data_IF_219705845049
#
_entry.id   IF_219705845049
#
_cell.length_a   1.000
_cell.length_b   1.000
_cell.length_c   1.000
_cell.angle_alpha   90.00
_cell.angle_beta   90.00
_cell.angle_gamma   90.00
#
_symmetry.space_group_name_H-M   'P 1'
#
loop_
_entity.id
_entity.type
_entity.pdbx_description
1 polymer ?
#
# COMPACT_ATOMS: atom_id res chain seq x y z
N UNK A 1 -28.66 3.38 -5.90
CA UNK A 1 -27.23 3.37 -5.52
C UNK A 1 -26.90 2.46 -4.33
N UNK A 2 -26.64 1.50 -3.80
CA UNK A 2 -26.52 1.67 -2.29
C UNK A 2 -24.90 2.49 -1.78
N UNK A 3 -25.12 3.11 -1.01
CA UNK A 3 -23.63 4.05 -0.45
C UNK A 3 -23.62 2.81 0.90
N UNK A 4 -22.82 2.03 0.49
CA UNK A 4 -22.39 1.37 1.53
C UNK A 4 -20.72 1.51 1.61
N UNK A 5 -20.81 1.10 3.12
CA UNK A 5 -19.37 1.91 3.44
C UNK A 5 -19.15 0.66 4.03
N UNK A 6 -18.38 -0.51 3.49
CA UNK A 6 -18.24 -1.60 4.05
C UNK A 6 -16.90 -1.60 3.39
N UNK A 7 -15.67 -2.15 4.86
CA UNK A 7 -14.32 -2.15 4.99
C UNK A 7 -14.56 -3.79 4.82
N UNK A 8 -13.51 -4.13 4.14
CA UNK A 8 -13.09 -5.87 4.59
C UNK A 8 -11.65 -6.10 5.11
N UNK A 9 -11.45 -6.33 6.04
CA UNK A 9 -10.08 -7.09 6.92
C UNK A 9 -9.60 -7.77 6.24
N UNK A 10 -8.54 -7.76 5.73
CA UNK A 10 -7.70 -9.16 4.80
C UNK A 10 -6.62 -9.65 6.19
N UNK A 11 -6.99 -10.94 6.55
CA UNK A 11 -6.00 -11.74 7.15
C UNK A 11 -5.12 -12.43 6.37
N UNK A 12 -3.93 -12.78 6.30
CA UNK A 12 -2.84 -13.34 5.35
C UNK A 12 -2.01 -14.54 6.14
N UNK A 13 -1.80 -15.08 5.49
CA UNK A 13 0.12 -15.96 5.87
C UNK A 13 0.89 -15.34 4.59
N UNK A 14 1.75 -14.50 4.67
CA UNK A 14 2.16 -14.04 3.96
C UNK A 14 3.60 -15.00 3.75
N UNK A 15 3.87 -15.30 2.19
CA UNK A 15 5.39 -16.52 1.85
C UNK A 15 6.29 -15.42 1.87
N UNK A 16 7.67 -15.71 2.99
CA UNK A 16 8.56 -15.12 3.55
C UNK A 16 9.39 -14.58 2.43
N UNK A 17 9.19 -13.28 2.25
CA UNK A 17 10.14 -12.29 0.86
C UNK A 17 9.93 -12.97 0.04
N UNK A 18 8.47 -13.55 -0.51
CA UNK A 18 7.83 -14.18 -1.92
C UNK A 18 7.45 -12.80 -2.56
N UNK A 19 7.80 -11.93 -2.58
CA UNK A 19 6.78 -10.59 -3.09
C UNK A 19 5.70 -10.59 -3.94
N UNK A 20 5.78 -11.73 -4.72
CA UNK A 20 5.51 -12.06 -6.07
C UNK A 20 3.84 -12.98 -5.95
N UNK A 21 4.11 -14.01 -4.80
CA UNK A 21 3.05 -15.14 -4.14
C UNK A 21 2.29 -13.98 -3.70
N UNK A 22 2.78 -12.96 -2.15
CA UNK A 22 2.27 -12.12 -1.53
C UNK A 22 0.99 -11.28 -2.54
N UNK A 23 1.53 -10.75 -3.77
CA UNK A 23 0.97 -10.14 -4.34
C UNK A 23 -0.13 -10.32 -4.97
N UNK A 24 -0.11 -11.84 -4.92
CA UNK A 24 -0.92 -12.61 -6.23
C UNK A 24 -2.46 -12.70 -4.91
N UNK A 25 -1.94 -13.05 -3.56
CA UNK A 25 -2.82 -13.18 -2.70
C UNK A 25 -3.66 -12.12 -2.25
N UNK A 26 -2.97 -10.94 -2.35
CA UNK A 26 -3.65 -9.26 -2.22
C UNK A 26 -5.08 -9.53 -3.18
N UNK A 27 -4.22 -9.57 -4.16
CA UNK A 27 -5.70 -9.24 -5.29
C UNK A 27 -6.79 -10.39 -5.48
N UNK A 28 -6.14 -11.61 -4.79
CA UNK A 28 -7.36 -12.50 -5.10
C UNK A 28 -8.18 -12.02 -3.40
N UNK A 29 -7.68 -11.47 -2.46
CA UNK A 29 -8.20 -11.01 -1.39
C UNK A 29 -9.33 -10.17 -1.52
N UNK A 30 -8.77 -9.06 -2.34
CA UNK A 30 -9.56 -7.92 -2.70
C UNK A 30 -10.28 -8.01 -3.76
N UNK A 31 -10.64 -8.53 -4.78
CA UNK A 31 -11.66 -9.58 -5.54
C UNK A 31 -12.64 -10.44 -4.39
N UNK A 32 -12.24 -10.99 -3.52
CA UNK A 32 -13.69 -11.34 -2.92
C UNK A 32 -14.17 -10.34 -2.24
N UNK A 33 -12.97 -9.13 -1.23
CA UNK A 33 -13.97 -8.10 -0.89
C UNK A 33 -14.94 -7.32 -1.58
N UNK A 34 -14.33 -7.21 -2.93
CA UNK A 34 -15.48 -6.43 -4.06
C UNK A 34 -16.70 -7.46 -4.11
N UNK A 35 -16.02 -8.64 -4.08
CA UNK A 35 -17.90 -9.34 -4.16
C UNK A 35 -18.70 -9.29 -3.43
N UNK A 36 -18.13 -9.04 -2.42
CA UNK A 36 -18.89 -8.76 -0.82
C UNK A 36 -19.76 -7.41 -0.73
N UNK A 37 -18.77 -6.66 -1.67
CA UNK A 37 -19.73 -5.46 -2.00
C UNK A 37 -18.51 -4.36 -0.84
N UNK A 38 -17.66 -4.70 0.04
CA UNK A 38 -16.77 -3.70 -0.18
C UNK A 38 -15.73 -2.79 -0.98
N UNK A 39 -15.83 -1.66 -0.48
CA UNK A 39 -15.32 -0.83 -0.80
C UNK A 39 -13.72 -0.43 -0.42
N UNK A 40 -13.41 -0.69 0.67
CA UNK A 40 -11.91 -0.95 0.96
C UNK A 40 -11.45 -2.01 1.21
N UNK A 41 -10.27 -2.21 1.39
CA UNK A 41 -9.51 -3.25 1.81
C UNK A 41 -8.19 -3.10 2.89
N UNK A 42 -8.05 -3.48 3.81
CA UNK A 42 -6.94 -3.02 4.53
C UNK A 42 -6.20 -4.26 5.02
N UNK A 43 -4.94 -4.85 4.55
CA UNK A 43 -4.05 -5.71 5.28
C UNK A 43 -2.77 -5.53 6.26
N UNK A 44 -2.66 -6.52 6.74
CA UNK A 44 -1.35 -6.53 7.70
C UNK A 44 0.01 -5.81 7.28
N UNK A 45 0.27 -5.29 8.51
CA UNK A 45 2.11 -4.65 8.39
C UNK A 45 2.74 -5.47 7.63
N UNK A 46 3.72 -5.22 6.74
CA UNK A 46 4.78 -5.84 6.04
C UNK A 46 4.19 -7.08 4.80
N UNK A 47 3.04 -7.03 4.93
CA UNK A 47 2.22 -8.30 4.17
C UNK A 47 2.43 -8.35 2.91
N UNK A 48 3.18 -7.27 1.83
CA UNK A 48 3.63 -7.78 0.81
C UNK A 48 4.78 -8.42 0.68
N UNK A 49 6.00 -8.75 2.03
CA UNK A 49 6.97 -9.13 2.15
C UNK A 49 7.07 -10.19 3.14
N UNK A 50 6.09 -10.26 3.86
CA UNK A 50 5.91 -11.09 5.47
C UNK A 50 6.78 -9.88 6.18
N UNK A 51 6.97 -10.41 8.01
CA UNK A 51 7.32 -9.94 8.58
C UNK A 51 8.95 -10.29 8.68
N UNK A 52 9.58 -9.89 7.62
CA UNK A 52 10.83 -10.31 7.22
C UNK A 52 11.60 -9.09 7.06
N UNK A 53 12.05 -8.56 8.42
CA UNK A 53 12.73 -7.61 8.45
C UNK A 53 14.51 -7.70 7.70
N UNK A 54 14.89 -8.93 8.08
CA UNK A 54 16.34 -8.69 7.45
C UNK A 54 16.26 -8.47 5.39
N UNK A 55 15.28 -9.22 5.23
CA UNK A 55 15.00 -8.64 3.88
C UNK A 55 14.92 -7.40 3.06
N UNK A 56 13.94 -6.23 4.67
CA UNK A 56 13.48 -5.40 3.79
C UNK A 56 13.97 -4.12 3.11
N UNK A 57 15.77 -4.36 2.85
CA UNK A 57 16.86 -3.21 2.62
C UNK A 57 16.49 -3.96 0.72
N UNK A 58 16.36 -5.06 0.79
CA UNK A 58 16.58 -5.42 -0.82
C UNK A 58 15.25 -5.56 -1.37
N UNK A 59 14.00 -5.83 -0.40
CA UNK A 59 12.91 -6.23 -1.13
C UNK A 59 11.82 -4.59 -1.20
N UNK A 60 12.85 -3.32 -0.40
CA UNK A 60 12.04 -2.03 -0.61
C UNK A 60 11.14 -1.63 -1.80
N UNK A 61 10.05 -0.93 -1.73
CA UNK A 61 9.22 -0.44 -2.46
C UNK A 61 10.19 1.04 -2.77
N UNK A 62 9.79 1.52 -4.37
CA UNK A 62 9.89 2.61 -4.82
C UNK A 62 8.39 4.07 -4.08
N UNK A 63 8.57 5.12 -4.76
CA UNK A 63 7.28 5.41 -4.92
C UNK A 63 6.02 4.82 -5.42
N UNK A 64 7.09 4.85 -6.77
CA UNK A 64 6.33 4.53 -8.15
C UNK A 64 6.78 3.09 -9.00
N UNK A 65 7.15 2.58 -7.76
CA UNK A 65 7.08 1.12 -7.57
C UNK A 65 6.27 0.00 -8.98
N UNK A 66 6.71 -0.27 -10.07
CA UNK A 66 6.19 -0.84 -11.18
C UNK A 66 5.66 -2.39 -10.53
N UNK A 67 6.53 -2.95 -9.41
CA UNK A 67 5.50 -4.02 -8.89
C UNK A 67 3.59 -3.83 -8.00
N UNK A 68 3.88 -2.32 -7.94
CA UNK A 68 2.20 -2.17 -7.82
C UNK A 68 1.15 -2.13 -8.66
N UNK A 69 1.74 -2.47 -10.19
CA UNK A 69 1.08 -2.16 -10.92
C UNK A 69 -0.08 -3.13 -11.19
N UNK A 70 -0.04 -4.35 -10.70
CA UNK A 70 -1.32 -5.33 -10.54
C UNK A 70 -1.92 -5.08 -9.45
N UNK A 71 -1.78 -4.37 -8.40
CA UNK A 71 -2.56 -3.84 -7.16
C UNK A 71 -3.47 -2.65 -7.79
N UNK A 72 -2.69 -1.68 -8.65
CA UNK A 72 -3.68 -0.50 -9.31
C UNK A 72 -4.31 -1.32 -10.21
N UNK A 73 -4.42 -2.38 -11.00
CA UNK A 73 -5.33 -2.63 -12.32
C UNK A 73 -6.27 -3.08 -11.51
N UNK A 74 -5.95 -4.53 -10.67
CA UNK A 74 -6.97 -5.11 -9.60
C UNK A 74 -8.17 -3.47 -9.20
N UNK A 75 -7.57 -3.09 -8.25
CA UNK A 75 -8.18 -2.04 -7.72
C UNK A 75 -9.04 -0.86 -8.66
N UNK A 76 -8.66 -0.65 -9.55
CA UNK A 76 -9.42 -0.01 -10.82
C UNK A 76 -10.57 -0.99 -11.28
N UNK A 77 -10.21 -2.37 -11.79
CA UNK A 77 -11.36 -3.17 -12.04
C UNK A 77 -12.26 -3.28 -11.33
N UNK A 78 -12.20 -3.62 -10.28
CA UNK A 78 -12.93 -3.83 -9.06
C UNK A 78 -14.06 -2.52 -8.17
N UNK A 79 -13.02 -1.40 -8.65
CA UNK A 79 -13.49 0.26 -7.45
C UNK A 79 -13.14 -0.30 -6.55
N UNK A 80 -12.57 -0.67 -5.77
CA UNK A 80 -12.13 -0.89 -4.40
C UNK A 80 -10.58 -0.09 -3.81
N UNK A 81 -10.66 0.35 -3.02
CA UNK A 81 -9.59 0.94 -2.45
C UNK A 81 -8.46 -0.09 -1.33
N UNK A 82 -7.03 -0.33 -1.82
CA UNK A 82 -6.34 -1.14 -0.82
C UNK A 82 -5.63 -0.45 -0.23
N UNK A 83 -5.43 -1.00 1.36
CA UNK A 83 -4.51 -0.66 1.71
C UNK A 83 -3.57 -1.43 2.37
N UNK A 84 -1.82 -1.41 1.56
CA UNK A 84 -1.09 -2.68 1.49
C UNK A 84 0.08 -1.97 2.72
N UNK A 85 0.90 -3.18 3.01
CA UNK A 85 2.10 -2.57 3.48
C UNK A 85 3.63 -3.54 3.00
N UNK A 86 4.46 -2.59 2.68
CA UNK A 86 5.77 -2.93 2.46
C UNK A 86 6.78 -1.87 3.57
N UNK A 87 8.24 -2.63 3.28
CA UNK A 87 9.00 -1.35 3.09
C UNK A 87 9.29 -0.77 2.23
N UNK A 88 9.68 0.80 2.18
CA UNK A 88 9.41 1.20 1.02
C UNK A 88 10.38 2.65 1.06
N UNK A 89 11.33 2.70 0.11
CA UNK A 89 12.60 3.67 -0.07
C UNK A 89 11.98 5.13 -0.39
N UNK A 90 11.81 5.97 0.29
CA UNK A 90 11.96 7.67 0.07
C UNK A 90 13.26 8.35 0.49
N UNK A 91 13.67 8.86 -0.37
CA UNK A 91 14.97 9.37 -0.49
C UNK A 91 16.41 8.24 0.00
N UNK A 92 17.24 8.51 0.64
CA UNK A 92 17.79 7.98 1.67
C UNK A 92 17.25 6.91 2.35
N UNK A 93 16.22 7.58 3.35
CA UNK A 93 15.37 6.33 4.44
C UNK A 93 14.45 5.31 3.72
N UNK A 94 14.63 4.25 4.83
CA UNK A 94 14.02 3.17 4.62
C UNK A 94 12.82 3.47 5.53
N UNK A 95 11.41 3.43 5.36
CA UNK A 95 10.21 2.84 6.08
C UNK A 95 9.54 2.07 5.67
N UNK A 96 8.52 1.35 7.39
CA UNK A 96 7.78 0.41 7.28
C UNK A 96 6.02 1.39 6.52
N UNK A 97 5.98 1.37 5.50
CA UNK A 97 4.94 1.89 4.64
C UNK A 97 3.95 0.99 4.37
N UNK A 98 2.77 1.95 4.37
CA UNK A 98 1.19 2.02 3.72
C UNK A 98 0.93 2.46 2.86
N UNK A 99 1.22 1.83 1.55
CA UNK A 99 0.12 2.01 0.15
C UNK A 99 -0.92 1.99 0.51
N UNK A 100 -1.61 2.73 -0.07
CA UNK A 100 -3.10 3.40 -0.28
C UNK A 100 -3.28 3.36 -1.99
N UNK A 101 -3.83 2.22 -2.33
CA UNK A 101 -3.83 1.72 -3.73
C UNK A 101 -5.45 2.19 -3.99
N UNK A 102 -5.57 3.63 -4.98
CA UNK A 102 -7.07 4.09 -5.33
C UNK A 102 -7.59 3.31 -6.75
N UNK A 103 -8.94 3.38 -6.87
CA UNK A 103 -9.03 2.49 -8.06
C UNK A 103 -9.11 3.38 -8.95
N UNK A 104 -8.97 4.87 -9.41
CA UNK A 104 -8.11 5.60 -10.47
C UNK A 104 -6.66 5.80 -10.35
N UNK A 105 -6.30 4.59 -10.04
CA UNK A 105 -4.59 4.14 -10.46
C UNK A 105 -3.85 5.49 -10.09
N UNK A 106 -3.94 5.88 -8.66
CA UNK A 106 -3.36 6.44 -7.79
C UNK A 106 -2.38 5.64 -6.73
N UNK A 107 -1.58 5.78 -6.33
CA UNK A 107 -1.27 5.37 -5.21
C UNK A 107 -0.80 6.59 -4.17
N UNK A 108 -0.83 6.62 -3.02
CA UNK A 108 -0.60 7.69 -1.77
C UNK A 108 0.59 6.60 -0.52
N UNK A 109 1.27 7.16 0.58
CA UNK A 109 1.98 6.44 1.09
C UNK A 109 1.91 7.00 2.27
N UNK A 110 1.91 6.57 3.45
CA UNK A 110 2.10 6.49 4.81
C UNK A 110 3.07 5.88 5.48
N UNK A 111 4.37 6.76 5.78
CA UNK A 111 5.46 5.93 6.61
C UNK A 111 5.22 6.03 8.18
N UNK A 112 5.53 4.57 8.60
CA UNK A 112 4.77 4.21 9.86
C UNK A 112 5.77 5.33 10.95
N UNK A 113 4.85 6.15 12.06
CA UNK A 113 5.61 7.19 12.69
C UNK A 113 6.18 6.78 14.16
N UNK A 114 5.61 6.12 14.01
CA UNK A 114 6.17 5.29 15.64
C UNK A 114 6.29 3.67 15.21
N UNK A 115 7.88 3.76 15.71
CA UNK A 115 8.47 2.04 15.85
C UNK A 115 8.15 1.75 17.01
N UNK A 116 8.43 0.15 16.66
CA UNK A 116 7.98 -0.50 17.97
C UNK A 116 8.85 -0.95 19.28
N UNK A 117 9.34 0.51 19.71
CA UNK A 117 10.89 0.55 20.87
C UNK A 117 11.04 -1.35 21.25
N UNK A 118 10.38 -2.16 21.24
CA UNK A 118 10.56 -3.07 21.95
C UNK A 118 10.93 -4.44 20.82
N UNK A 119 10.96 -4.18 19.29
CA UNK A 119 11.91 -4.79 18.37
C UNK A 119 13.16 -3.70 18.06
N UNK A 120 13.82 -4.08 18.52
CA UNK A 120 15.23 -3.66 18.13
C UNK A 120 15.74 -3.00 17.21
N UNK A 121 15.14 -4.42 16.26
CA UNK A 121 15.39 -4.56 14.49
C UNK A 121 14.70 -3.64 13.94
N UNK A 122 13.66 -3.23 14.83
CA UNK A 122 13.11 -2.43 13.67
C UNK A 122 13.39 -0.95 13.42
N UNK A 123 13.93 -0.05 14.69
CA UNK A 123 14.68 0.81 14.94
C UNK A 123 15.99 1.33 13.91
N UNK A 124 16.51 -0.16 14.42
CA UNK A 124 18.07 -0.36 13.38
C UNK A 124 17.84 -0.19 11.79
N UNK A 125 17.02 -0.61 11.50
CA UNK A 125 16.52 -0.80 9.86
C UNK A 125 15.84 0.17 9.36
N UNK A 126 14.74 1.26 9.97
CA UNK A 126 13.81 2.03 9.30
C UNK A 126 13.87 3.62 10.26
N UNK A 127 13.67 4.11 9.17
CA UNK A 127 13.36 5.38 9.76
C UNK A 127 11.65 5.57 10.46
N UNK A 128 11.55 7.04 11.33
CA UNK A 128 10.24 6.68 11.89
C UNK A 128 9.38 8.30 10.81
N UNK A 129 8.38 8.35 10.12
CA UNK A 129 7.84 9.34 9.53
C UNK A 129 7.22 10.28 10.36
N UNK A 130 7.21 11.41 9.96
CA UNK A 130 7.48 12.97 10.15
C UNK A 130 6.28 13.40 10.28
N UNK A 131 5.09 13.13 9.52
CA UNK A 131 3.76 13.76 9.22
C UNK A 131 2.61 12.98 9.03
N UNK A 132 1.24 13.35 9.43
CA UNK A 132 -0.07 12.48 9.87
C UNK A 132 -0.40 12.77 8.25
N UNK A 133 0.00 13.68 7.67
CA UNK A 133 -1.09 13.95 5.98
C UNK A 133 -0.13 12.60 5.00
N UNK A 134 -0.43 12.11 4.25
CA UNK A 134 -0.38 11.25 3.20
C UNK A 134 -0.03 12.30 2.08
N UNK A 135 1.33 11.37 1.51
CA UNK A 135 2.41 12.78 0.69
C UNK A 135 1.49 13.42 -0.48
N UNK A 136 1.28 14.82 -0.79
CA UNK A 136 0.05 15.62 -1.63
C UNK A 136 0.36 14.97 -2.75
N UNK A 137 -0.69 15.30 -3.61
CA UNK A 137 -0.63 14.78 -4.81
C UNK A 137 0.61 15.43 -6.09
N UNK A 138 1.02 14.91 -6.68
CA UNK A 138 1.95 15.74 -8.07
C UNK A 138 0.43 16.03 -8.96
N UNK A 139 -0.24 17.41 -8.60
CA UNK A 139 -0.89 17.97 -9.54
C UNK A 139 -1.09 18.27 -10.87
N UNK A 140 -1.36 17.29 -11.61
CA UNK A 140 -1.40 16.98 -13.12
C UNK A 140 -2.39 18.44 -13.20
N UNK A 141 -1.70 19.49 -13.93
CA UNK A 141 -2.44 20.64 -13.96
C UNK A 141 -3.72 20.12 -15.34
N UNK A 142 -4.95 20.66 -14.89
CA UNK A 142 -5.72 20.28 -15.76
C UNK A 142 -5.65 22.03 -16.39
N UNK A 143 -5.47 22.17 -17.61
CA UNK A 143 -5.60 22.99 -18.73
C UNK A 143 -6.92 23.29 -18.90
N UNK A 144 -7.63 24.28 -18.31
CA UNK A 144 -8.61 24.86 -19.28
C UNK A 144 -8.69 25.36 -20.28
N UNK A 145 -9.71 24.62 -21.22
CA UNK A 145 -10.37 24.58 -22.32
C UNK A 145 -10.79 25.88 -22.53
N UNK A 146 -9.86 26.69 -22.63
CA UNK A 146 -11.34 27.86 -22.83
C UNK A 146 -12.29 27.93 -24.04
N UNK A 147 -13.65 28.11 -23.95
CA UNK A 147 -14.40 27.87 -24.88
C UNK A 147 -14.50 29.08 -25.13
N UNK A 148 -15.16 29.77 -26.68
CA UNK A 148 -15.38 30.63 -27.45
C UNK A 148 -16.57 31.68 -26.62
#
# INVERSE_FOLDING_TARGET
MRNSRSIAVAQTCPVAGDVLANLDEHIRLACRAAEVGARVVVFPELSLIGYELELAVGLAFSENDHRLSPLLDSATSHGVTMVVSAPVRLGESLYIGAFIVHPHRTTEIYPKHRLDADNSRTEIAFSAGSSHQLAPRTAHQLRKVSRK
#
